data_IF_268885713044
#
_entry.id   IF_268885713044
#
_cell.length_a   1.000
_cell.length_b   1.000
_cell.length_c   1.000
_cell.angle_alpha   90.00
_cell.angle_beta   90.00
_cell.angle_gamma   90.00
#
_symmetry.space_group_name_H-M   'P 1'
#
loop_
_entity.id
_entity.type
_entity.pdbx_description
1 polymer ?
#
# COMPACT_ATOMS: atom_id res chain seq x y z
N UNK A 1 -20.01 37.01 -1.42
CA UNK A 1 -18.52 37.51 -1.56
C UNK A 1 -18.52 36.37 -3.22
N UNK A 2 -18.66 37.25 -4.34
CA UNK A 2 -17.73 36.64 -5.19
C UNK A 2 -16.53 36.48 -5.58
N UNK A 3 -15.83 35.10 -5.69
CA UNK A 3 -14.61 35.12 -5.90
C UNK A 3 -14.30 35.08 -7.19
N UNK A 4 -13.49 35.70 -7.92
CA UNK A 4 -13.00 35.86 -9.69
C UNK A 4 -11.86 35.11 -8.89
N UNK A 5 -11.72 33.73 -9.91
CA UNK A 5 -10.95 33.25 -10.41
C UNK A 5 -10.05 33.81 -11.64
N UNK A 6 -9.00 34.51 -11.83
CA UNK A 6 -8.45 34.62 -12.96
C UNK A 6 -7.86 33.36 -14.12
N UNK A 7 -8.49 33.53 -14.83
CA UNK A 7 -8.30 32.87 -16.66
C UNK A 7 -6.77 32.42 -16.57
N UNK A 8 -6.05 31.65 -16.39
CA UNK A 8 -4.58 31.48 -16.90
C UNK A 8 -4.39 31.01 -18.15
N UNK A 9 -4.13 31.64 -19.16
CA UNK A 9 -3.69 31.38 -20.49
C UNK A 9 -2.71 30.83 -20.60
N UNK A 10 -3.24 29.77 -20.88
CA UNK A 10 -2.36 28.45 -21.49
C UNK A 10 -2.02 28.55 -22.84
N UNK A 11 -0.24 29.01 -23.00
CA UNK A 11 0.27 29.47 -24.47
C UNK A 11 0.38 27.90 -25.17
N UNK A 12 -0.34 27.78 -26.12
CA UNK A 12 0.40 27.03 -27.01
C UNK A 12 1.13 27.27 -28.17
N UNK A 13 2.54 26.52 -28.12
CA UNK A 13 3.10 26.77 -28.60
C UNK A 13 3.39 25.75 -29.58
N UNK A 14 3.03 25.91 -30.73
CA UNK A 14 3.46 25.14 -32.31
C UNK A 14 4.17 25.16 -32.71
N UNK A 15 4.62 23.81 -32.59
CA UNK A 15 6.24 23.39 -33.45
C UNK A 15 5.68 22.84 -34.71
N UNK A 16 6.10 23.25 -35.72
CA UNK A 16 5.92 22.63 -37.11
C UNK A 16 7.10 20.79 -37.32
N UNK A 17 5.72 20.13 -37.91
CA UNK A 17 6.77 19.14 -38.56
C UNK A 17 7.57 19.33 -39.66
N UNK A 18 8.39 18.87 -39.72
CA UNK A 18 9.32 18.74 -41.36
C UNK A 18 9.30 17.19 -41.74
N UNK A 19 8.82 17.68 -42.77
CA UNK A 19 8.66 16.18 -43.87
C UNK A 19 9.84 15.90 -44.40
N UNK A 20 10.56 15.17 -44.59
CA UNK A 20 11.93 14.90 -45.65
C UNK A 20 12.07 13.83 -45.68
N UNK A 21 11.39 13.23 -47.25
CA UNK A 21 11.23 12.15 -47.99
C UNK A 21 12.94 11.67 -48.88
N UNK A 22 13.02 10.49 -49.45
CA UNK A 22 13.83 10.53 -50.74
C UNK A 22 14.92 10.01 -50.33
N UNK A 23 15.48 9.31 -50.74
CA UNK A 23 16.97 8.38 -50.74
C UNK A 23 16.47 7.25 -51.31
N UNK A 24 16.01 6.58 -52.36
CA UNK A 24 15.80 5.58 -53.26
C UNK A 24 17.24 5.10 -54.12
N UNK A 25 17.94 3.44 -53.83
CA UNK A 25 18.69 2.98 -54.91
C UNK A 25 19.27 1.92 -54.15
N UNK A 26 19.73 1.26 -54.64
CA UNK A 26 19.51 -0.37 -56.06
C UNK A 26 20.09 -1.02 -55.79
N UNK A 27 19.25 -2.86 -56.07
CA UNK A 27 20.07 -4.06 -55.92
C UNK A 27 21.10 -4.81 -55.53
N UNK A 28 20.91 -6.13 -54.84
CA UNK A 28 20.46 -7.34 -55.89
C UNK A 28 20.55 -8.16 -55.63
N UNK A 29 19.71 -9.48 -56.13
CA UNK A 29 19.62 -10.64 -55.39
C UNK A 29 21.08 -11.41 -55.02
N UNK A 30 20.72 -12.57 -54.59
CA UNK A 30 21.34 -13.91 -54.25
C UNK A 30 20.31 -14.73 -53.51
N UNK A 31 19.96 -15.42 -53.95
CA UNK A 31 19.66 -17.13 -53.38
C UNK A 31 21.17 -18.00 -53.43
N UNK A 32 21.13 -18.86 -52.47
CA UNK A 32 21.56 -19.97 -52.32
C UNK A 32 22.55 -20.57 -50.98
N UNK A 33 22.28 -21.70 -50.35
CA UNK A 33 23.06 -22.78 -50.01
C UNK A 33 22.89 -23.16 -48.54
N UNK A 34 22.62 -23.98 -48.31
CA UNK A 34 23.19 -25.38 -47.56
C UNK A 34 24.03 -25.14 -46.81
N UNK A 35 23.89 -25.31 -45.32
CA UNK A 35 25.20 -26.69 -44.84
C UNK A 35 26.62 -25.82 -43.91
N UNK A 36 26.34 -25.79 -42.74
CA UNK A 36 27.10 -27.02 -42.03
C UNK A 36 27.57 -26.87 -40.48
N UNK A 37 27.53 -28.39 -40.13
CA UNK A 37 27.84 -28.09 -38.56
C UNK A 37 28.61 -27.76 -37.86
N UNK A 38 29.09 -27.11 -37.06
CA UNK A 38 30.21 -27.29 -36.34
C UNK A 38 30.13 -27.32 -34.50
N UNK A 39 30.80 -28.31 -34.50
CA UNK A 39 30.86 -28.64 -32.59
C UNK A 39 32.16 -27.55 -32.32
N UNK A 40 32.13 -26.87 -30.78
CA UNK A 40 32.97 -26.51 -30.07
C UNK A 40 32.61 -26.74 -28.41
N UNK A 41 32.88 -28.02 -28.18
CA UNK A 41 33.24 -27.66 -26.57
C UNK A 41 34.43 -26.81 -26.09
N UNK A 42 34.29 -26.29 -25.09
CA UNK A 42 35.24 -25.81 -24.47
C UNK A 42 35.14 -25.96 -22.74
N UNK A 43 36.31 -26.83 -22.30
CA UNK A 43 36.18 -27.03 -21.16
C UNK A 43 37.13 -25.81 -19.82
N UNK A 44 37.08 -26.34 -18.54
CA UNK A 44 38.01 -25.05 -17.76
C UNK A 44 37.22 -23.99 -17.20
N UNK A 45 37.34 -23.69 -16.22
CA UNK A 45 38.52 -24.37 -15.32
C UNK A 45 37.97 -23.76 -13.53
N UNK A 46 38.50 -25.10 -12.79
CA UNK A 46 37.97 -25.15 -11.07
C UNK A 46 38.66 -24.12 -10.26
N UNK A 47 38.53 -23.53 -9.65
CA UNK A 47 38.61 -22.66 -8.32
C UNK A 47 38.72 -23.27 -6.88
N UNK A 48 38.95 -23.80 -6.32
CA UNK A 48 39.30 -23.96 -5.15
C UNK A 48 39.89 -23.27 -4.33
N UNK A 49 39.33 -22.41 -3.38
CA UNK A 49 40.57 -22.03 -2.62
C UNK A 49 39.99 -22.01 -1.04
N UNK A 50 40.72 -23.12 -0.61
CA UNK A 50 40.37 -23.12 1.29
C UNK A 50 41.50 -21.94 1.47
N UNK A 51 41.05 -21.65 2.61
CA UNK A 51 41.64 -21.09 3.86
C UNK A 51 41.16 -21.28 5.32
N UNK A 52 41.77 -21.76 6.23
CA UNK A 52 41.31 -22.41 7.46
C UNK A 52 42.28 -21.24 8.26
N UNK A 53 41.19 -21.01 9.00
CA UNK A 53 41.44 -19.88 10.32
C UNK A 53 40.61 -20.11 11.52
N UNK A 54 41.20 -21.33 12.22
CA UNK A 54 40.95 -21.13 13.89
C UNK A 54 40.96 -20.24 14.85
N UNK A 55 40.32 -19.99 15.51
CA UNK A 55 40.39 -19.26 17.40
C UNK A 55 39.54 -19.70 17.82
N UNK A 56 39.87 -20.42 18.94
CA UNK A 56 39.11 -21.00 20.15
C UNK A 56 38.36 -20.07 21.33
N UNK A 57 37.58 -20.50 21.80
CA UNK A 57 36.56 -19.54 22.72
C UNK A 57 35.51 -19.64 23.16
N UNK A 58 34.50 -20.48 24.05
CA UNK A 58 34.99 -21.17 25.41
C UNK A 58 34.13 -20.59 26.25
N UNK A 59 32.98 -21.57 26.77
CA UNK A 59 31.75 -21.12 27.90
C UNK A 59 30.63 -21.61 27.35
N UNK A 60 30.15 -22.92 28.04
CA UNK A 60 29.17 -23.28 29.06
C UNK A 60 28.53 -23.11 29.88
N UNK A 61 27.58 -23.42 30.24
CA UNK A 61 26.43 -23.14 31.35
C UNK A 61 24.96 -22.12 30.52
N UNK A 62 23.61 -23.15 30.93
CA UNK A 62 23.47 -23.83 31.80
C UNK A 62 22.09 -24.48 31.10
N UNK A 63 21.54 -25.62 31.09
CA UNK A 63 20.54 -26.79 31.48
C UNK A 63 19.38 -26.04 32.31
N UNK A 64 18.40 -25.54 31.62
CA UNK A 64 17.25 -25.58 32.73
C UNK A 64 15.82 -26.30 31.89
N UNK A 65 15.89 -27.59 32.35
CA UNK A 65 15.11 -27.99 33.12
C UNK A 65 13.16 -27.66 33.06
N UNK A 66 12.78 -28.86 32.69
CA UNK A 66 11.16 -28.73 32.29
C UNK A 66 10.66 -29.00 33.90
N UNK A 67 9.31 -27.82 33.74
CA UNK A 67 8.42 -28.37 34.83
C UNK A 67 6.85 -28.14 33.82
N UNK A 68 6.44 -29.80 33.88
CA UNK A 68 4.78 -29.31 33.94
C UNK A 68 4.28 -29.21 35.02
N UNK A 69 3.14 -28.22 35.17
CA UNK A 69 1.96 -28.58 36.35
C UNK A 69 0.78 -28.07 35.56
N UNK A 70 0.05 -29.45 35.63
CA UNK A 70 -1.50 -29.40 35.74
C UNK A 70 -1.57 -28.89 36.57
N UNK A 71 -2.67 -28.06 36.90
CA UNK A 71 -3.49 -27.12 37.74
C UNK A 71 -5.52 -27.48 37.49
N UNK A 72 -5.85 -28.62 38.04
CA UNK A 72 -7.10 -28.42 37.90
C UNK A 72 -7.90 -27.76 38.97
N UNK A 73 -8.87 -26.92 38.76
CA UNK A 73 -9.32 -26.06 40.01
C UNK A 73 -11.39 -26.63 39.21
N UNK A 74 -11.58 -27.17 40.48
CA UNK A 74 -13.20 -27.52 40.80
C UNK A 74 -13.55 -26.88 41.42
N UNK A 75 -14.97 -26.41 41.76
CA UNK A 75 -15.86 -26.06 42.54
C UNK A 75 -15.77 -24.43 43.39
N UNK A 76 -17.34 -24.05 43.36
CA UNK A 76 -16.77 -23.14 44.18
C UNK A 76 -18.49 -22.50 43.21
N UNK A 77 -19.98 -23.07 44.19
CA UNK A 77 -21.46 -22.80 44.62
C UNK A 77 -21.42 -21.62 45.58
N UNK A 78 -22.01 -20.58 45.13
CA UNK A 78 -22.45 -19.90 46.91
C UNK A 78 -23.97 -19.38 46.19
N UNK A 79 -24.68 -19.56 46.91
CA UNK A 79 -26.37 -19.08 46.70
C UNK A 79 -26.15 -17.70 47.95
N UNK A 80 -26.79 -16.90 48.24
CA UNK A 80 -26.83 -16.10 48.94
C UNK A 80 -27.40 -14.20 48.66
N UNK A 81 -28.99 -14.30 48.56
CA UNK A 81 -29.64 -13.01 48.33
C UNK A 81 -29.22 -12.23 49.43
N UNK A 82 -29.54 -10.88 49.14
CA UNK A 82 -30.62 -10.08 49.86
C UNK A 82 -31.08 -9.34 48.90
N UNK A 83 -31.95 -8.47 48.92
CA UNK A 83 -32.89 -7.24 48.67
C UNK A 83 -32.54 -5.91 49.39
N UNK A 84 -32.58 -5.00 48.75
CA UNK A 84 -32.70 -3.59 49.15
C UNK A 84 -32.42 -2.71 48.08
N UNK A 85 -33.45 -2.11 47.16
CA UNK A 85 -34.33 -0.91 47.51
C UNK A 85 -33.40 0.76 47.29
N UNK A 86 -33.57 1.15 46.52
CA UNK A 86 -33.89 2.50 46.17
C UNK A 86 -32.26 3.17 45.88
N UNK A 87 -31.99 4.42 44.89
CA UNK A 87 -31.35 5.31 44.43
C UNK A 87 -30.66 5.40 42.95
N UNK A 88 -31.75 6.06 42.33
CA UNK A 88 -31.50 7.52 41.41
C UNK A 88 -31.23 6.87 40.44
N UNK A 89 -31.87 6.91 39.22
CA UNK A 89 -31.58 7.60 37.59
C UNK A 89 -31.00 8.54 37.28
N UNK A 90 -29.81 8.13 37.56
CA UNK A 90 -28.34 8.89 36.72
C UNK A 90 -28.80 8.38 35.17
N UNK A 91 -29.40 9.65 34.47
CA UNK A 91 -29.93 9.65 33.21
C UNK A 91 -28.54 9.79 32.54
N UNK A 92 -27.67 8.35 32.01
CA UNK A 92 -26.67 8.30 31.62
C UNK A 92 -26.49 9.06 30.31
N UNK A 93 -26.27 9.63 29.53
CA UNK A 93 -25.82 10.43 28.06
C UNK A 93 -26.38 9.92 27.23
N UNK A 94 -27.60 10.70 26.53
CA UNK A 94 -28.29 10.42 25.06
C UNK A 94 -26.69 10.26 24.37
N UNK A 95 -26.40 9.17 24.05
CA UNK A 95 -25.37 9.02 22.46
C UNK A 95 -26.31 9.66 21.46
N UNK A 96 -25.72 11.10 21.55
CA UNK A 96 -26.03 11.98 20.11
C UNK A 96 -25.76 10.94 18.76
N UNK A 97 -26.90 10.69 18.41
CA UNK A 97 -26.69 9.94 17.17
C UNK A 97 -25.61 10.41 16.19
N UNK A 98 -24.25 9.57 15.95
CA UNK A 98 -23.64 9.82 15.03
C UNK A 98 -24.43 9.84 13.99
N UNK A 99 -24.69 10.90 13.20
CA UNK A 99 -25.16 10.71 11.78
C UNK A 99 -24.71 9.08 10.60
N UNK A 100 -25.18 8.07 11.03
CA UNK A 100 -24.44 7.27 9.49
C UNK A 100 -23.16 8.03 8.76
N UNK A 101 -22.06 7.41 8.71
CA UNK A 101 -21.10 8.09 7.88
C UNK A 101 -21.61 8.12 6.03
N UNK A 102 -21.48 9.52 5.68
CA UNK A 102 -21.32 9.43 4.04
C UNK A 102 -20.47 9.40 3.50
N UNK A 103 -20.71 8.92 2.28
CA UNK A 103 -19.74 8.55 1.55
C UNK A 103 -19.25 9.66 0.66
N UNK A 104 -18.02 9.94 0.36
CA UNK A 104 -17.38 11.43 0.08
C UNK A 104 -17.69 11.49 -1.45
N UNK A 105 -17.76 12.88 -2.33
CA UNK A 105 -17.94 12.96 -3.05
C UNK A 105 -16.46 13.92 -3.84
N UNK A 106 -15.83 14.41 -3.63
CA UNK A 106 -15.07 14.64 -3.61
C UNK A 106 -13.62 15.17 -2.65
N UNK A 107 -12.43 15.58 -3.11
CA UNK A 107 -11.32 15.80 -2.01
C UNK A 107 -11.39 16.55 -1.19
N UNK A 108 -12.21 17.79 -1.37
CA UNK A 108 -12.33 18.27 0.20
C UNK A 108 -13.01 17.92 1.09
N UNK A 109 -14.01 16.92 1.13
CA UNK A 109 -15.05 16.09 1.90
C UNK A 109 -13.46 15.23 2.77
N UNK A 110 -12.55 15.29 2.51
CA UNK A 110 -11.56 14.60 3.31
C UNK A 110 -10.94 15.11 3.85
N UNK A 111 -10.64 15.11 5.06
CA UNK A 111 -9.17 15.63 6.06
C UNK A 111 -8.33 14.35 6.53
N UNK A 112 -6.93 15.06 6.69
CA UNK A 112 -6.06 14.13 7.22
C UNK A 112 -6.51 14.39 8.79
N UNK A 113 -6.77 14.02 9.68
CA UNK A 113 -6.19 13.66 11.24
C UNK A 113 -5.42 13.49 11.72
N UNK A 114 -4.51 14.24 12.23
CA UNK A 114 -2.98 14.85 12.38
C UNK A 114 -2.42 14.89 14.02
N UNK A 115 -3.46 14.77 14.89
CA UNK A 115 -3.82 14.88 15.99
C UNK A 115 -4.15 13.42 16.48
N UNK A 116 -3.75 13.33 18.18
CA UNK A 116 -3.70 12.43 18.99
C UNK A 116 -3.50 11.46 18.86
N UNK A 117 -2.07 11.17 18.10
CA UNK A 117 -1.06 10.04 17.87
C UNK A 117 -1.93 9.14 16.44
N UNK A 118 -3.42 9.62 16.00
CA UNK A 118 -3.55 9.51 14.61
C UNK A 118 -2.84 10.08 13.36
N UNK A 119 -2.99 9.20 12.54
CA UNK A 119 -2.26 9.57 11.55
C UNK A 119 -3.36 8.73 10.34
N UNK A 120 -4.37 9.66 10.19
CA UNK A 120 -6.10 8.49 9.60
C UNK A 120 -6.47 9.49 8.43
N UNK A 121 -7.03 9.24 7.51
CA UNK A 121 -7.99 9.97 6.65
C UNK A 121 -9.23 9.76 6.82
N UNK A 122 -10.34 10.92 7.38
CA UNK A 122 -11.74 11.19 7.83
C UNK A 122 -12.15 11.95 6.82
N UNK A 123 -14.01 11.69 7.56
CA UNK A 123 -14.82 12.93 6.29
C UNK A 123 -14.81 13.62 7.29
N UNK A 124 -14.99 15.14 6.49
CA UNK A 124 -14.99 16.12 7.18
C UNK A 124 -16.55 16.57 8.03
N UNK A 125 -16.48 16.56 9.06
CA UNK A 125 -17.21 16.73 10.71
C UNK A 125 -17.61 14.93 11.35
N UNK A 126 -16.99 13.98 10.53
CA UNK A 126 -16.58 12.93 11.97
C UNK A 126 -16.01 13.58 12.78
N UNK A 127 -16.07 13.28 13.95
CA UNK A 127 -15.92 14.00 15.16
C UNK A 127 -14.49 12.75 15.34
N UNK A 128 -13.55 13.67 15.42
CA UNK A 128 -11.97 12.59 15.63
C UNK A 128 -12.58 12.07 17.35
N UNK A 129 -11.71 10.61 17.40
CA UNK A 129 -11.60 9.72 18.68
C UNK A 129 -11.17 11.08 19.64
N UNK A 130 -11.65 10.59 21.00
CA UNK A 130 -11.34 11.97 22.38
C UNK A 130 -9.58 11.22 22.34
N UNK A 131 -9.01 12.35 22.38
CA UNK A 131 -7.23 12.26 22.64
C UNK A 131 -7.89 11.84 24.33
N UNK A 132 -6.81 11.00 24.83
CA UNK A 132 -6.82 10.68 26.06
C UNK A 132 -5.24 10.74 26.69
N UNK A 133 -4.54 11.13 25.20
CA UNK A 133 -3.63 11.62 25.78
C UNK A 133 -2.39 12.65 24.69
N UNK A 134 -1.80 13.68 25.21
CA UNK A 134 -1.02 14.42 24.01
C UNK A 134 0.02 14.04 23.06
N UNK A 135 0.05 14.27 21.90
CA UNK A 135 1.41 13.24 21.07
C UNK A 135 2.37 14.83 21.29
N UNK A 136 3.72 14.00 21.39
CA UNK A 136 4.62 14.64 21.06
C UNK A 136 5.41 15.70 20.15
N UNK A 137 4.81 14.52 19.05
CA UNK A 137 5.31 15.08 17.89
C UNK A 137 3.68 14.63 16.69
N UNK A 138 3.28 15.30 15.79
CA UNK A 138 2.35 14.94 14.92
C UNK A 138 2.67 13.69 14.18
N UNK A 139 1.71 12.57 14.39
CA UNK A 139 1.86 11.01 14.31
C UNK A 139 1.81 11.09 12.16
N UNK A 140 1.56 11.87 11.58
CA UNK A 140 1.67 11.81 10.07
C UNK A 140 3.54 11.84 9.64
N UNK A 141 4.06 12.62 10.33
CA UNK A 141 5.62 12.72 10.36
C UNK A 141 6.10 11.79 10.82
N UNK A 142 5.82 11.08 11.59
CA UNK A 142 6.95 10.25 12.32
C UNK A 142 7.17 8.86 11.59
N UNK A 143 5.68 9.02 10.97
CA UNK A 143 5.62 7.50 9.59
C UNK A 143 5.53 7.75 8.23
N UNK A 144 6.27 9.60 8.00
CA UNK A 144 6.71 9.41 6.89
C UNK A 144 5.98 10.13 5.96
N UNK A 145 4.67 10.54 6.10
CA UNK A 145 3.35 11.39 5.68
C UNK A 145 3.07 12.41 6.13
N UNK A 146 4.21 13.28 6.10
CA UNK A 146 4.13 15.12 6.98
C UNK A 146 3.77 15.81 5.66
N UNK A 147 3.65 15.42 4.37
CA UNK A 147 2.78 16.00 3.24
C UNK A 147 2.00 15.49 2.37
N UNK A 148 1.49 14.54 3.44
CA UNK A 148 -0.08 13.61 2.98
C UNK A 148 -1.03 14.38 2.98
N UNK A 149 -2.03 14.40 2.23
CA UNK A 149 -3.12 14.72 2.13
C UNK A 149 -4.15 13.48 1.74
N UNK A 150 -5.41 13.99 2.67
CA UNK A 150 -6.72 12.95 2.09
C UNK A 150 -7.64 13.38 1.07
N UNK A 151 -7.87 12.34 0.61
CA UNK A 151 -8.31 12.27 -1.31
C UNK A 151 -9.64 11.39 -1.26
N UNK A 152 -10.54 11.71 -1.68
CA UNK A 152 -11.84 11.02 -1.82
C UNK A 152 -11.58 10.05 -3.08
N UNK A 153 -11.74 8.39 -2.84
CA UNK A 153 -11.54 7.12 -3.66
C UNK A 153 -12.80 6.62 -3.66
N UNK A 154 -13.68 6.16 -3.88
CA UNK A 154 -14.76 5.70 -4.06
C UNK A 154 -15.45 5.44 -3.25
N UNK A 155 -15.69 6.96 -2.59
CA UNK A 155 -16.40 7.36 -1.48
C UNK A 155 -15.92 7.17 0.01
N UNK A 156 -14.37 6.83 -0.17
CA UNK A 156 -13.98 6.54 1.06
C UNK A 156 -13.29 8.01 0.89
N UNK A 157 -12.36 8.16 1.97
CA UNK A 157 -11.59 9.10 2.40
C UNK A 157 -10.30 8.25 2.96
N UNK A 158 -9.22 8.59 1.24
CA UNK A 158 -8.28 7.76 1.76
C UNK A 158 -6.69 8.04 1.77
N UNK A 159 -5.46 8.14 1.66
CA UNK A 159 -4.59 8.76 1.56
C UNK A 159 -4.17 8.79 -0.01
N UNK A 160 -3.47 10.04 -0.56
CA UNK A 160 -3.32 10.04 -1.62
C UNK A 160 -1.58 9.53 -1.66
N UNK A 161 -2.32 8.49 -2.92
CA UNK A 161 -0.55 7.56 -2.76
C UNK A 161 0.15 8.01 -2.87
N UNK A 162 1.07 7.79 -2.37
CA UNK A 162 2.79 8.12 -2.62
C UNK A 162 3.50 7.01 -3.23
N UNK A 163 4.54 7.27 -3.73
CA UNK A 163 5.57 6.51 -4.53
C UNK A 163 6.22 4.86 -3.87
N UNK A 164 6.07 3.84 -3.16
CA UNK A 164 6.47 2.71 -3.15
C UNK A 164 7.35 1.63 -3.39
N UNK A 165 6.95 1.83 -5.32
CA UNK A 165 7.37 0.73 -5.60
C UNK A 165 8.63 1.05 -6.19
N UNK A 166 9.62 -0.42 -5.98
CA UNK A 166 10.94 -0.67 -5.44
C UNK A 166 11.75 -0.51 -6.67
N UNK A 167 10.94 -0.88 -7.98
CA UNK A 167 11.48 -0.35 -9.47
C UNK A 167 12.17 1.13 -9.42
N UNK A 168 13.00 1.10 -9.97
CA UNK A 168 13.78 2.15 -10.34
C UNK A 168 14.52 2.51 -9.56
N UNK A 169 14.83 2.02 -7.73
CA UNK A 169 14.93 3.09 -7.09
C UNK A 169 16.19 2.56 -7.91
N UNK A 170 17.24 3.57 -7.76
CA UNK A 170 18.96 3.99 -8.04
C UNK A 170 20.03 4.66 -6.52
N UNK A 171 19.19 4.75 -6.21
CA UNK A 171 20.65 4.53 -4.73
C UNK A 171 20.58 3.51 -4.05
N UNK A 172 21.69 3.46 -3.61
CA UNK A 172 22.51 2.28 -3.08
C UNK A 172 22.19 2.30 -1.42
N UNK A 173 21.43 3.06 -0.96
CA UNK A 173 20.47 2.85 0.31
C UNK A 173 20.00 1.13 0.13
N UNK A 174 19.87 0.40 1.24
CA UNK A 174 18.92 -0.60 1.68
C UNK A 174 17.72 -0.19 1.84
N UNK A 175 16.51 -1.03 1.65
CA UNK A 175 14.95 -0.41 2.20
C UNK A 175 15.11 -0.56 3.57
N UNK A 176 14.61 0.04 4.36
CA UNK A 176 14.24 -0.10 5.71
C UNK A 176 13.23 -1.43 5.86
N UNK A 177 13.36 -2.25 7.24
CA UNK A 177 12.71 -3.10 7.21
C UNK A 177 11.81 -2.69 7.97
N UNK A 178 10.52 -3.15 7.59
CA UNK A 178 8.97 -2.73 7.57
C UNK A 178 7.46 -3.76 8.74
N UNK A 179 7.41 -3.45 9.11
CA UNK A 179 6.34 -4.11 9.78
C UNK A 179 5.30 -4.71 8.88
N UNK A 180 4.39 -5.68 9.35
CA UNK A 180 3.80 -5.86 8.14
C UNK A 180 2.37 -5.08 8.61
N UNK A 181 1.83 -5.02 7.19
CA UNK A 181 0.96 -3.44 6.90
C UNK A 181 1.45 -2.85 6.21
N UNK A 182 2.82 -2.68 6.36
CA UNK A 182 3.41 -0.81 5.87
C UNK A 182 4.94 -1.64 5.07
N UNK A 183 5.03 -0.48 3.64
CA UNK A 183 6.17 -0.66 3.17
C UNK A 183 6.71 0.79 2.68
N UNK A 184 8.37 0.40 2.84
CA UNK A 184 8.93 1.49 2.27
C UNK A 184 9.14 2.15 1.84
N UNK A 185 8.73 3.08 1.81
CA UNK A 185 8.68 4.83 0.93
C UNK A 185 10.07 4.94 -0.13
N UNK A 186 9.62 5.84 -1.28
CA UNK A 186 10.28 6.08 -2.05
C UNK A 186 10.16 7.47 -2.57
N UNK A 187 11.07 8.43 -2.55
CA UNK A 187 11.34 9.44 -3.15
C UNK A 187 12.52 10.01 -4.14
N UNK A 188 11.80 10.71 -4.95
CA UNK A 188 12.42 11.31 -6.17
C UNK A 188 13.53 12.66 -5.83
N UNK A 189 14.22 12.89 -5.57
CA UNK A 189 15.19 13.72 -5.14
C UNK A 189 15.84 14.62 -6.50
N UNK A 190 15.69 14.32 -7.52
CA UNK A 190 16.29 14.59 -8.77
C UNK A 190 17.26 14.23 -9.50
N UNK A 191 18.12 13.19 -8.10
CA UNK A 191 19.16 12.66 -8.51
C UNK A 191 18.99 11.06 -8.75
N UNK A 192 17.94 11.06 -8.37
CA UNK A 192 17.11 9.06 -8.18
C UNK A 192 16.10 9.09 -7.46
N UNK A 193 16.05 7.74 -7.83
CA UNK A 193 14.88 7.47 -6.88
C UNK A 193 15.46 6.68 -5.86
N UNK A 194 15.16 7.00 -4.16
CA UNK A 194 15.62 6.80 -2.85
C UNK A 194 15.06 6.49 -1.79
N UNK A 195 14.84 5.71 -1.51
CA UNK A 195 14.49 5.08 0.09
C UNK A 195 14.49 6.28 0.90
N UNK A 196 13.43 6.66 1.29
CA UNK A 196 13.15 7.68 2.25
C UNK A 196 13.27 7.61 3.81
N UNK A 197 13.86 6.08 3.65
CA UNK A 197 14.27 5.24 5.15
C UNK A 197 12.66 5.33 6.06
N UNK A 198 11.43 5.64 5.67
CA UNK A 198 10.36 5.44 6.39
C UNK A 198 9.60 4.13 5.98
N UNK A 199 8.31 3.49 6.39
CA UNK A 199 8.02 2.81 6.15
C UNK A 199 6.42 3.22 6.42
N UNK A 200 5.54 3.52 5.11
CA UNK A 200 4.16 4.36 5.14
C UNK A 200 3.16 3.10 5.32
N UNK A 201 1.77 3.15 5.43
CA UNK A 201 1.20 2.38 5.77
C UNK A 201 0.18 1.69 4.25
N UNK A 202 0.54 0.31 3.56
CA UNK A 202 0.43 -0.20 2.16
C UNK A 202 -0.48 0.78 1.64
N UNK A 203 -1.54 0.74 2.26
CA UNK A 203 -3.11 1.56 1.84
C UNK A 203 -2.08 3.23 0.77
N UNK A 204 -1.48 4.13 1.83
CA UNK A 204 -1.02 4.90 1.18
C UNK A 204 0.39 4.78 0.16
N UNK A 205 0.42 3.59 -0.15
CA UNK A 205 1.46 3.28 -1.64
C UNK A 205 0.48 3.07 -2.60
N UNK A 206 1.35 3.48 -3.61
CA UNK A 206 1.16 3.35 -5.33
C UNK A 206 1.39 1.74 -5.55
N UNK A 207 2.32 1.23 -4.71
CA UNK A 207 2.48 -0.83 -4.84
C UNK A 207 2.81 -1.41 -3.23
N UNK A 208 2.57 -2.59 -3.52
CA UNK A 208 2.32 -3.27 -1.92
C UNK A 208 3.05 -4.83 -2.60
N UNK A 209 4.04 -5.37 -1.91
CA UNK A 209 4.56 -6.60 -2.15
C UNK A 209 3.84 -7.63 -2.72
N UNK A 210 2.73 -7.72 -1.95
CA UNK A 210 2.01 -9.13 -1.68
C UNK A 210 0.49 -8.31 -1.19
N UNK A 211 -0.65 -9.27 -1.58
CA UNK A 211 -2.06 -8.67 -1.04
C UNK A 211 -1.97 -9.08 0.75
N UNK A 212 -1.18 -9.47 1.25
CA UNK A 212 -1.34 -9.43 2.66
C UNK A 212 -0.60 -8.17 3.03
N UNK A 213 -0.17 -7.37 2.73
CA UNK A 213 -0.32 -5.79 3.20
C UNK A 213 -0.86 -5.33 3.30
N UNK A 214 -2.67 -5.53 2.65
CA UNK A 214 -3.53 -4.92 2.57
C UNK A 214 -4.64 -5.76 3.14
N UNK A 215 -4.42 -5.68 5.01
CA UNK A 215 -5.02 -6.30 5.69
C UNK A 215 -5.93 -5.74 6.49
N UNK A 216 -5.95 -4.51 6.43
CA UNK A 216 -7.05 -3.68 6.43
C UNK A 216 -8.53 -4.03 6.09
N UNK A 217 -9.47 -4.14 7.06
CA UNK A 217 -11.07 -5.03 6.52
C UNK A 217 -11.92 -3.50 5.50
N UNK A 218 -11.21 -2.54 5.15
CA UNK A 218 -11.87 -1.69 4.27
C UNK A 218 -11.08 -1.31 3.08
N UNK A 219 -9.84 -2.41 3.28
CA UNK A 219 -9.17 -2.19 1.73
C UNK A 219 -9.02 -4.03 1.16
N UNK A 220 -9.32 -3.51 -0.26
CA UNK A 220 -9.09 -4.58 -0.94
C UNK A 220 -7.69 -4.81 -1.58
N UNK A 221 -6.94 -6.10 -2.32
CA UNK A 221 -5.99 -6.19 -2.98
C UNK A 221 -6.43 -6.12 -4.44
N UNK A 222 -5.91 -5.26 -5.36
CA UNK A 222 -6.01 -4.74 -6.56
C UNK A 222 -4.45 -5.52 -7.31
N UNK A 223 -4.44 -6.79 -7.59
CA UNK A 223 -3.39 -6.95 -9.06
C UNK A 223 -3.40 -6.59 -10.27
N UNK A 224 -2.52 -5.69 -10.53
CA UNK A 224 -2.74 -4.74 -12.24
C UNK A 224 -1.52 -5.72 -12.74
N UNK A 225 -1.97 -6.81 -13.66
CA UNK A 225 -1.48 -7.55 -14.83
C UNK A 225 -1.28 -6.70 -15.97
N UNK A 226 -0.23 -6.62 -16.09
CA UNK A 226 0.60 -6.08 -16.63
C UNK A 226 2.21 -6.48 -16.84
N UNK A 227 2.79 -6.66 -17.81
CA UNK A 227 4.35 -6.39 -17.62
C UNK A 227 5.06 -5.94 -16.91
N UNK A 228 5.68 -6.43 -15.60
CA UNK A 228 5.95 -6.37 -14.12
C UNK A 228 4.35 -6.01 -13.22
N UNK A 229 3.74 -7.23 -13.30
CA UNK A 229 2.89 -7.07 -12.22
C UNK A 229 3.08 -7.42 -11.12
N UNK A 230 2.31 -6.00 -10.44
CA UNK A 230 2.29 -5.77 -9.03
C UNK A 230 0.58 -5.35 -8.52
N UNK A 231 0.49 -5.81 -7.06
CA UNK A 231 -0.41 -5.45 -6.37
C UNK A 231 -0.27 -4.34 -5.91
N UNK A 232 -1.63 -3.12 -5.47
CA UNK A 232 -1.76 -2.14 -4.49
C UNK A 232 -3.25 -2.62 -4.12
N UNK A 233 -3.28 -1.91 -2.77
CA UNK A 233 -4.16 -1.75 -1.46
C UNK A 233 -5.07 -0.70 -2.06
N UNK A 234 -6.47 -0.53 -2.81
CA UNK A 234 -7.21 0.34 -2.34
C UNK A 234 -8.47 0.22 -1.27
N UNK A 235 -9.13 1.32 -1.13
CA UNK A 235 -10.32 1.01 -0.32
C UNK A 235 -11.30 0.84 -1.37
N UNK A 236 -11.87 -0.01 -0.47
CA UNK A 236 -13.51 -1.11 -0.91
C UNK A 236 -14.34 0.07 -1.22
N UNK A 237 -15.30 0.28 -2.67
CA UNK A 237 -16.17 1.59 -2.68
C UNK A 237 -17.05 1.18 -1.65
N UNK A 238 -18.22 2.70 -1.31
CA UNK A 238 -18.84 2.65 -0.72
C UNK A 238 -19.82 1.51 -0.62
N UNK A 239 -20.53 1.96 -1.86
CA UNK A 239 -21.29 1.23 -1.82
C UNK A 239 -21.47 -0.47 -2.19
N UNK A 240 -19.97 -1.52 -1.85
CA UNK A 240 -19.95 -2.07 -1.67
C UNK A 240 -20.69 -2.72 -0.13
N UNK A 241 -20.37 -1.92 0.58
CA UNK A 241 -20.52 -2.21 2.01
C UNK A 241 -19.00 -3.32 2.96
N UNK A 242 -19.46 -3.98 3.45
CA UNK A 242 -18.68 -4.61 4.33
C UNK A 242 -19.08 -6.26 3.22
N UNK A 243 -17.21 -6.64 2.98
CA UNK A 243 -17.17 -8.19 2.62
C UNK A 243 -15.87 -7.98 1.53
N UNK A 244 -15.31 -9.71 0.99
CA UNK A 244 -14.93 -9.25 -0.10
C UNK A 244 -14.88 -8.60 -1.12
N UNK A 245 -13.74 -8.32 -1.94
CA UNK A 245 -13.85 -7.01 -3.06
C UNK A 245 -14.53 -8.36 -3.94
N UNK A 246 -15.29 -8.15 -4.84
CA UNK A 246 -15.36 -8.74 -6.03
C UNK A 246 -15.67 -7.80 -7.31
N UNK A 247 -15.48 -8.09 -8.71
CA UNK A 247 -15.73 -7.31 -9.60
C UNK A 247 -16.98 -7.28 -9.77
N UNK A 248 -18.01 -7.34 -9.34
CA UNK A 248 -19.47 -6.80 -9.69
C UNK A 248 -19.81 -5.81 -8.66
N UNK A 249 -18.49 -5.33 -7.72
CA UNK A 249 -18.69 -4.46 -6.73
C UNK A 249 -17.75 -3.26 -6.69
N UNK A 250 -16.35 -3.70 -7.39
CA UNK A 250 -15.17 -3.20 -7.67
C UNK A 250 -14.71 -2.51 -8.62
N UNK A 251 -15.79 -3.26 -9.78
CA UNK A 251 -15.20 -2.92 -11.35
C UNK A 251 -14.58 -1.56 -11.31
N UNK A 252 -15.63 -0.35 -10.92
CA UNK A 252 -14.31 1.05 -10.66
C UNK A 252 -13.11 0.91 -10.30
N UNK A 253 -12.85 0.31 -9.51
CA UNK A 253 -11.04 0.19 -9.42
C UNK A 253 -10.66 0.04 -10.54
N UNK A 254 -11.10 -0.45 -11.43
CA UNK A 254 -10.09 -1.09 -12.27
C UNK A 254 -10.54 0.32 -13.34
N UNK A 255 -11.37 1.10 -13.44
CA UNK A 255 -11.52 1.72 -14.56
C UNK A 255 -11.27 3.17 -14.52
N UNK A 256 -10.80 3.57 -12.78
CA UNK A 256 -10.34 4.44 -12.28
C UNK A 256 -8.91 4.45 -12.40
N UNK A 257 -7.89 3.31 -13.30
CA UNK A 257 -6.41 3.11 -13.37
C UNK A 257 -6.62 2.76 -14.68
N UNK A 258 -6.61 3.09 -15.97
CA UNK A 258 -6.46 3.43 -17.47
C UNK A 258 -5.15 2.88 -17.19
N UNK A 259 -4.14 2.24 -17.86
CA UNK A 259 -5.07 1.10 -18.81
C UNK A 259 -5.50 0.11 -18.73
N UNK A 260 -5.85 -0.81 -17.41
CA UNK A 260 -5.93 -1.54 -16.38
C UNK A 260 -7.76 -1.63 -16.72
N UNK A 261 -8.11 -1.75 -17.34
CA UNK A 261 -10.04 -1.38 -17.75
C UNK A 261 -10.59 -2.72 -17.58
N UNK A 262 -10.13 -4.30 -17.47
CA UNK A 262 -11.19 -5.13 -17.28
C UNK A 262 -10.96 -6.06 -15.88
N UNK A 263 -11.66 -6.20 -15.11
CA UNK A 263 -12.07 -6.74 -13.70
C UNK A 263 -11.93 -8.43 -13.72
N UNK A 264 -11.65 -9.01 -13.14
CA UNK A 264 -11.06 -10.71 -12.69
C UNK A 264 -11.31 -10.56 -11.23
N UNK A 265 -12.71 -11.71 -10.63
CA UNK A 265 -11.83 -11.76 -9.67
C UNK A 265 -10.83 -13.24 -9.10
N UNK A 266 -10.34 -12.71 -7.93
CA UNK A 266 -9.59 -13.42 -7.67
C UNK A 266 -9.61 -13.92 -6.22
N UNK A 267 -9.06 -14.73 -5.66
CA UNK A 267 -9.26 -15.52 -4.05
C UNK A 267 -9.12 -14.28 -3.05
N UNK A 268 -7.99 -13.47 -3.31
CA UNK A 268 -7.30 -12.35 -2.20
C UNK A 268 -8.07 -11.40 -2.65
N UNK A 269 -8.90 -11.13 -3.77
CA UNK A 269 -8.99 -9.54 -4.30
C UNK A 269 -9.66 -9.28 -5.76
N UNK A 270 -9.31 -8.49 -6.37
CA UNK A 270 -9.56 -8.44 -7.62
C UNK A 270 -8.60 -8.21 -8.45
N UNK A 271 -8.01 -8.41 -9.59
CA UNK A 271 -6.89 -8.14 -10.50
C UNK A 271 -7.60 -7.34 -11.62
N UNK A 272 -7.33 -6.53 -12.22
CA UNK A 272 -7.50 -5.02 -12.92
C UNK A 272 -6.45 -5.72 -14.46
N UNK A 273 -6.92 -6.39 -15.60
CA UNK A 273 -5.79 -6.25 -16.92
C UNK A 273 -6.21 -5.32 -17.73
N UNK A 274 -4.96 -4.80 -18.23
CA UNK A 274 -4.67 -4.45 -19.54
C UNK A 274 -4.72 -5.13 -20.98
N UNK A 275 -5.96 -4.86 -22.05
CA UNK A 275 -5.70 -5.89 -22.84
C UNK A 275 -5.10 -5.43 -23.98
N UNK A 276 -4.71 -4.55 -24.17
CA UNK A 276 -3.95 -3.54 -25.12
C UNK A 276 -2.03 -3.28 -24.48
N UNK A 277 -1.99 -3.67 -23.54
CA UNK A 277 -0.43 -3.73 -22.77
C UNK A 277 0.74 -5.05 -23.46
#
# INVERSE_FOLDING_TARGET
>A
MRISYPILALLLVALPLACGDDGAATTSATSSTSGATSSSTSEGSSGSGSTAGSTSGGGSGSTGTASSSSGSSSGGSSSGGTSSSGGETSGSTGTTGVAPPTPCVDDGECVLQNDCCACDPHHVGEEPPACDLDCLQPSCDAIGLADAKAVCRFGRCTFEKTTCNPLGVTCKSLPPECAPGTVASVVDDGNGKCWTGHCVPAEACDWAPECAACDAPDLTCVAKLQKGAYVLCEPLPWDCGEGPATCACAESICLASPPHTVCHDVADGIACECPNC
#
